data_IF_634170854213
#
_entry.id   IF_634170854213
#
_cell.length_a   1.000
_cell.length_b   1.000
_cell.length_c   1.000
_cell.angle_alpha   90.00
_cell.angle_beta   90.00
_cell.angle_gamma   90.00
#
_symmetry.space_group_name_H-M   'P 1'
#
loop_
_entity.id
_entity.type
_entity.pdbx_description
1 polymer ?
#
# COMPACT_ATOMS: atom_id res chain seq x y z
N UNK A 1 -20.70 14.06 -28.24
CA UNK A 1 -20.00 14.81 -26.97
C UNK A 1 -19.87 14.12 -25.85
N UNK A 2 -20.77 14.02 -25.11
CA UNK A 2 -21.58 13.67 -23.81
C UNK A 2 -21.12 12.04 -23.92
N UNK A 3 -20.72 11.13 -24.89
CA UNK A 3 -20.52 9.97 -24.89
C UNK A 3 -19.31 10.02 -24.90
N UNK A 4 -17.80 10.68 -25.32
CA UNK A 4 -17.09 10.76 -25.62
C UNK A 4 -16.49 11.14 -23.95
N UNK A 5 -16.90 12.14 -23.44
CA UNK A 5 -16.35 12.48 -22.17
C UNK A 5 -16.74 11.32 -20.77
N UNK A 6 -18.05 10.26 -21.17
CA UNK A 6 -18.48 9.40 -20.61
C UNK A 6 -17.79 8.65 -20.43
N UNK A 7 -17.31 8.07 -21.89
CA UNK A 7 -15.97 6.82 -22.01
C UNK A 7 -14.82 7.53 -21.13
N UNK A 8 -14.15 8.81 -21.61
CA UNK A 8 -13.19 9.14 -20.74
C UNK A 8 -13.32 9.27 -18.94
N UNK A 9 -14.29 9.41 -18.74
CA UNK A 9 -14.75 9.11 -17.32
C UNK A 9 -14.46 8.13 -16.70
N UNK A 10 -15.18 6.80 -17.32
CA UNK A 10 -15.16 5.48 -17.31
C UNK A 10 -13.91 4.66 -17.83
N UNK A 11 -12.80 5.48 -19.00
CA UNK A 11 -11.72 4.47 -18.82
C UNK A 11 -10.71 5.30 -17.79
N UNK A 12 -10.76 6.74 -17.17
CA UNK A 12 -10.07 6.99 -16.29
C UNK A 12 -10.46 6.12 -14.87
N UNK A 13 -11.66 5.98 -14.41
CA UNK A 13 -12.13 5.81 -13.87
C UNK A 13 -11.14 4.08 -13.26
N UNK A 14 -11.70 3.27 -14.46
CA UNK A 14 -10.91 2.15 -14.59
C UNK A 14 -9.99 1.85 -14.14
N UNK A 15 -8.80 2.46 -15.13
CA UNK A 15 -7.61 3.25 -15.03
C UNK A 15 -7.14 3.24 -13.50
N UNK A 16 -7.61 3.93 -12.82
CA UNK A 16 -7.33 4.51 -11.54
C UNK A 16 -8.20 3.26 -10.11
N UNK A 17 -8.83 2.66 -10.84
CA UNK A 17 -9.70 1.72 -9.59
C UNK A 17 -8.64 0.28 -9.91
N UNK A 18 -8.22 0.10 -10.97
CA UNK A 18 -7.09 -1.23 -11.15
C UNK A 18 -5.37 -0.78 -10.58
N UNK A 19 -5.36 0.66 -10.40
CA UNK A 19 -4.00 1.12 -9.93
C UNK A 19 -4.27 1.00 -8.10
N UNK A 20 -5.32 1.32 -7.93
CA UNK A 20 -5.54 1.42 -5.98
C UNK A 20 -5.79 0.28 -5.50
N UNK A 21 -5.55 -0.80 -6.64
CA UNK A 21 -5.51 -2.24 -5.99
C UNK A 21 -3.52 -2.45 -5.81
N UNK A 22 -3.11 -1.61 -6.35
CA UNK A 22 -1.24 -1.76 -6.05
C UNK A 22 -1.09 -0.83 -4.28
N UNK A 23 -2.15 0.20 -4.17
CA UNK A 23 -1.61 0.79 -2.81
C UNK A 23 -2.07 0.56 -1.93
N UNK A 24 -3.40 -0.54 -2.48
CA UNK A 24 -4.18 -1.69 -0.86
C UNK A 24 -2.87 -2.12 -0.49
N UNK A 25 -1.87 -3.00 -1.40
CA UNK A 25 -1.46 -3.89 -1.07
C UNK A 25 0.28 -3.31 -0.50
N UNK A 26 0.34 -1.84 -0.75
CA UNK A 26 1.51 -1.35 0.00
C UNK A 26 0.93 -1.02 1.69
N UNK A 27 -0.43 -0.61 1.10
CA UNK A 27 -0.70 -0.49 2.92
C UNK A 27 -0.95 -1.78 3.59
N UNK A 28 -1.54 -2.99 3.15
CA UNK A 28 -1.27 -4.19 3.82
C UNK A 28 0.06 -3.99 4.26
N UNK A 29 1.24 -4.03 3.16
CA UNK A 29 2.82 -4.05 4.01
C UNK A 29 2.74 -3.37 4.90
N UNK A 30 2.34 -1.93 4.93
CA UNK A 30 2.80 -0.92 5.70
C UNK A 30 2.05 -1.61 7.09
N UNK A 31 1.04 -2.30 7.47
CA UNK A 31 0.28 -2.39 8.50
C UNK A 31 0.79 -3.45 9.06
N UNK A 32 1.15 -4.20 8.22
CA UNK A 32 1.99 -5.48 8.96
C UNK A 32 3.41 -5.57 9.35
N UNK A 33 3.95 -4.11 8.52
CA UNK A 33 5.50 -4.03 8.91
C UNK A 33 5.50 -3.29 10.21
N UNK A 34 4.35 -2.24 10.55
CA UNK A 34 4.33 -1.68 12.20
C UNK A 34 3.53 -2.41 12.99
N UNK A 35 3.05 -3.94 12.44
CA UNK A 35 2.37 -4.78 13.71
C UNK A 35 0.95 -3.72 14.23
N UNK A 36 -0.02 -3.11 12.71
CA UNK A 36 -0.72 -1.95 12.86
C UNK A 36 -2.13 -2.95 13.75
N UNK A 37 -2.65 -2.74 14.96
CA UNK A 37 -4.21 -3.72 15.14
C UNK A 37 -4.96 -3.02 14.32
N UNK A 38 -6.15 -4.03 14.20
CA UNK A 38 -6.97 -3.90 13.30
C UNK A 38 -7.90 -2.88 13.27
N UNK A 39 -8.28 -2.44 14.96
CA UNK A 39 -8.98 -1.10 15.33
C UNK A 39 -8.45 -0.17 14.52
N UNK A 40 -6.90 0.45 14.47
CA UNK A 40 -5.99 1.99 14.57
C UNK A 40 -6.06 1.03 12.98
N UNK A 41 -5.88 0.63 12.08
CA UNK A 41 -6.18 0.76 11.12
C UNK A 41 -6.74 1.10 9.78
N UNK A 42 -8.46 1.02 10.47
CA UNK A 42 -9.28 2.17 10.14
C UNK A 42 -9.57 3.40 10.12
N UNK A 43 -8.85 3.54 11.28
CA UNK A 43 -8.43 5.16 11.69
C UNK A 43 -7.36 5.76 10.76
N UNK A 44 -6.43 5.22 10.26
CA UNK A 44 -5.29 5.70 9.21
C UNK A 44 -5.99 5.70 8.11
N UNK A 45 -7.01 4.62 7.13
CA UNK A 45 -7.22 4.68 5.91
C UNK A 45 -8.12 5.53 6.00
N UNK A 46 -8.80 6.11 7.07
CA UNK A 46 -9.42 7.12 6.91
C UNK A 46 -9.39 8.73 6.46
N UNK A 47 -8.15 9.17 7.60
CA UNK A 47 -6.95 9.95 7.08
C UNK A 47 -6.08 9.77 6.47
N UNK A 48 -5.47 8.64 5.74
CA UNK A 48 -5.03 8.40 4.63
C UNK A 48 -5.67 9.20 2.98
N UNK A 49 -6.86 8.12 3.13
CA UNK A 49 -7.94 8.49 1.82
C UNK A 49 -7.70 10.26 1.75
N UNK A 50 -8.59 10.59 2.82
CA UNK A 50 -8.51 12.19 3.14
C UNK A 50 -7.16 12.91 2.51
N UNK A 51 -5.96 12.50 2.79
CA UNK A 51 -4.72 12.95 2.17
C UNK A 51 -4.38 13.12 1.09
N UNK A 52 -4.64 11.61 0.40
CA UNK A 52 -4.92 10.79 -0.55
C UNK A 52 -5.26 12.17 -1.40
N UNK A 53 -6.80 12.68 -1.50
CA UNK A 53 -7.19 13.07 -2.40
C UNK A 53 -7.18 14.69 -2.37
N UNK A 54 -6.57 15.18 -0.76
CA UNK A 54 -6.12 16.61 -1.14
C UNK A 54 -4.59 16.35 -2.36
N UNK A 55 -3.91 15.18 -2.15
CA UNK A 55 -2.41 15.57 -2.20
C UNK A 55 -2.66 15.82 -3.47
N UNK A 56 -3.49 14.52 -4.33
CA UNK A 56 -3.83 14.24 -5.59
C UNK A 56 -4.77 15.39 -6.42
N UNK A 57 -5.36 16.11 -5.61
CA UNK A 57 -6.47 16.93 -6.68
C UNK A 57 -4.69 18.05 -6.88
N UNK A 58 -4.15 18.49 -5.36
CA UNK A 58 -2.66 19.51 -6.09
C UNK A 58 -1.78 18.89 -6.85
N UNK A 59 -1.38 17.43 -6.79
CA UNK A 59 -0.62 17.21 -8.04
C UNK A 59 -1.67 16.87 -9.52
N UNK A 60 -2.71 17.03 -9.51
CA UNK A 60 -3.64 17.10 -10.83
C UNK A 60 -3.45 18.46 -11.26
N UNK A 61 -4.12 19.54 -10.18
CA UNK A 61 -3.64 21.03 -10.50
C UNK A 61 -2.20 21.22 -10.91
N UNK A 62 -1.41 21.29 -10.44
CA UNK A 62 0.22 21.40 -10.80
C UNK A 62 0.68 21.04 -11.66
N UNK A 63 -0.01 19.41 -12.42
CA UNK A 63 0.17 19.28 -14.06
C UNK A 63 1.55 18.44 -13.60
N UNK A 64 2.22 18.25 -15.29
CA UNK A 64 3.53 17.43 -15.21
C UNK A 64 4.49 18.04 -14.97
N UNK A 65 4.82 18.94 -14.28
CA UNK A 65 5.93 19.86 -13.59
C UNK A 65 5.95 19.35 -12.20
N UNK A 66 5.00 18.96 -11.54
CA UNK A 66 5.44 18.45 -10.18
C UNK A 66 5.95 16.91 -10.59
N UNK A 67 4.88 16.25 -11.48
CA UNK A 67 5.52 14.90 -11.28
C UNK A 67 7.01 14.36 -11.40
N UNK A 68 7.21 15.44 -12.21
CA UNK A 68 8.66 15.22 -13.06
C UNK A 68 9.28 15.70 -11.60
N UNK A 69 9.24 16.41 -10.65
CA UNK A 69 10.30 16.54 -9.46
C UNK A 69 10.15 15.33 -8.91
N UNK A 70 8.80 14.38 -9.07
CA UNK A 70 8.72 13.78 -7.99
C UNK A 70 8.62 11.68 -8.36
N UNK A 71 9.46 12.08 -9.67
CA UNK A 71 9.89 10.48 -10.49
C UNK A 71 11.29 9.68 -9.65
N UNK A 72 12.07 10.21 -9.05
CA UNK A 72 12.94 10.36 -8.34
C UNK A 72 12.31 8.70 -7.22
N UNK A 73 11.44 9.41 -6.47
CA UNK A 73 10.83 9.15 -4.82
C UNK A 73 10.12 7.24 -6.07
N UNK A 74 10.09 7.12 -7.13
CA UNK A 74 9.36 5.45 -7.65
C UNK A 74 10.81 4.46 -7.26
N UNK A 75 12.08 5.42 -7.37
CA UNK A 75 13.23 4.69 -7.86
C UNK A 75 13.40 4.29 -6.04
N UNK A 76 13.43 5.39 -4.66
CA UNK A 76 13.54 5.30 -3.50
C UNK A 76 12.81 4.30 -3.04
N UNK A 77 11.93 4.64 -3.43
CA UNK A 77 10.43 3.65 -2.93
C UNK A 77 10.25 1.99 -3.51
N UNK A 78 10.83 1.92 -4.62
CA UNK A 78 11.06 0.44 -4.97
C UNK A 78 12.10 -0.69 -4.51
N UNK A 79 13.30 0.60 -4.65
CA UNK A 79 14.37 -0.20 -3.47
C UNK A 79 14.26 -0.51 -2.11
N UNK A 80 13.38 0.57 -1.07
CA UNK A 80 12.64 0.70 0.31
C UNK A 80 11.51 -1.01 0.00
N UNK A 81 10.67 -1.22 -0.85
CA UNK A 81 10.00 -2.36 -0.88
C UNK A 81 10.42 -3.57 -1.36
N UNK A 82 11.55 -3.91 -2.20
CA UNK A 82 12.67 -4.83 -2.55
C UNK A 82 13.27 -4.93 -1.32
N UNK A 83 13.87 -4.15 -0.46
CA UNK A 83 14.27 -4.25 0.45
C UNK A 83 13.59 -5.03 1.58
N UNK A 84 12.48 -4.27 2.15
CA UNK A 84 11.08 -4.78 3.02
C UNK A 84 11.19 -6.27 2.33
N UNK A 85 10.72 -6.56 1.25
CA UNK A 85 10.40 -7.71 0.96
C UNK A 85 10.99 -9.07 1.32
N UNK A 86 12.40 -8.83 0.55
CA UNK A 86 13.05 -9.38 0.93
C UNK A 86 13.88 -9.99 2.18
N UNK A 87 13.44 -8.80 3.12
CA UNK A 87 13.92 -9.09 4.76
C UNK A 87 12.78 -9.91 5.20
N UNK A 88 11.43 -9.74 4.65
CA UNK A 88 10.41 -10.40 5.10
C UNK A 88 10.51 -12.02 4.62
N UNK A 89 10.99 -11.88 3.64
CA UNK A 89 11.10 -13.67 3.59
C UNK A 89 12.36 -14.15 4.29
N UNK A 90 13.10 -13.61 4.29
CA UNK A 90 14.39 -14.17 5.07
C UNK A 90 14.23 -13.91 6.79
N UNK A 91 13.66 -13.37 7.09
CA UNK A 91 13.28 -13.69 8.84
C UNK A 91 12.71 -14.65 9.29
N UNK A 92 13.39 -15.34 10.16
CA UNK A 92 13.00 -16.31 10.69
C UNK A 92 11.86 -16.41 11.61
N UNK A 93 11.30 -16.75 11.97
CA UNK A 93 10.00 -16.57 12.73
C UNK A 93 10.35 -16.90 14.70
N UNK A 94 10.78 -15.18 14.68
CA UNK A 94 11.48 -14.30 15.75
C UNK A 94 10.51 -13.61 15.93
N UNK A 95 9.36 -13.89 17.07
CA UNK A 95 7.85 -12.91 17.16
C UNK A 95 9.32 -11.18 17.69
N UNK A 96 10.03 -10.79 16.99
CA UNK A 96 10.83 -9.99 17.18
C UNK A 96 9.96 -8.23 17.38
N UNK A 97 9.55 -8.15 18.79
CA UNK A 97 9.10 -6.86 18.95
C UNK A 97 9.00 -5.35 17.54
N UNK A 98 8.33 -5.02 17.59
CA UNK A 98 8.29 -3.44 17.09
C UNK A 98 9.56 -2.85 16.68
N UNK A 99 9.96 -2.77 17.67
CA UNK A 99 11.33 -1.65 18.04
C UNK A 99 12.71 -2.20 17.74
N UNK A 100 12.80 -3.38 16.97
CA UNK A 100 14.19 -3.61 16.28
C UNK A 100 14.44 -3.61 14.57
N UNK A 101 13.04 -2.67 14.24
CA UNK A 101 13.38 -2.56 12.74
C UNK A 101 14.29 -1.25 12.30
N UNK A 102 15.00 -1.20 11.54
CA UNK A 102 16.04 -0.60 11.15
C UNK A 102 14.96 1.42 10.48
N UNK A 103 14.20 1.14 10.22
CA UNK A 103 13.54 1.81 9.66
C UNK A 103 12.88 2.88 10.66
N UNK A 104 12.52 1.89 11.79
CA UNK A 104 12.04 2.50 13.44
C UNK A 104 12.76 3.00 13.53
N UNK A 105 13.97 2.51 14.22
CA UNK A 105 15.53 3.38 14.83
C UNK A 105 15.80 4.86 13.81
N UNK A 106 15.79 4.59 12.35
CA UNK A 106 16.07 5.85 11.94
C UNK A 106 14.96 6.95 12.20
N UNK A 107 13.73 6.77 11.69
CA UNK A 107 12.63 7.55 12.24
C UNK A 107 12.79 8.31 13.22
N UNK A 108 13.03 6.91 14.26
CA UNK A 108 13.01 7.70 16.10
C UNK A 108 14.34 8.63 16.01
N UNK A 109 15.38 8.37 14.86
CA UNK A 109 15.94 9.65 15.38
C UNK A 109 15.92 11.16 15.22
N UNK A 110 14.75 10.97 14.01
CA UNK A 110 14.81 12.13 13.48
C UNK A 110 13.41 13.06 13.94
N UNK A 111 12.52 11.95 14.74
CA UNK A 111 11.52 12.42 15.10
C UNK A 111 10.88 11.89 16.68
N UNK A 112 10.17 12.88 17.87
CA UNK A 112 10.13 12.36 19.14
C UNK A 112 9.33 11.94 19.19
N UNK A 113 9.40 10.31 19.22
CA UNK A 113 8.44 9.30 18.89
C UNK A 113 7.98 8.35 20.22
N UNK A 114 7.01 8.26 20.64
CA UNK A 114 6.79 7.15 21.31
C UNK A 114 7.17 5.54 21.56
N UNK A 115 7.75 5.06 22.38
CA UNK A 115 8.03 3.57 22.06
C UNK A 115 6.59 2.46 21.83
N UNK A 116 5.71 2.59 22.64
CA UNK A 116 4.25 1.96 22.20
C UNK A 116 3.39 2.33 21.38
N UNK A 117 2.41 1.43 20.79
CA UNK A 117 1.00 2.42 20.20
C UNK A 117 0.60 2.70 21.87
N UNK A 118 0.18 3.96 21.79
CA UNK A 118 -0.66 4.89 22.59
C UNK A 118 -2.03 4.56 22.64
N UNK A 119 -2.73 3.55 22.24
CA UNK A 119 -3.92 3.17 21.71
C UNK A 119 -4.05 4.46 20.34
N UNK A 120 -5.07 4.98 20.19
CA UNK A 120 -5.91 5.73 19.37
C UNK A 120 -5.34 7.16 18.97
N UNK A 121 -4.22 7.31 19.56
CA UNK A 121 -3.70 8.82 19.60
C UNK A 121 -2.68 9.21 18.35
N UNK A 122 -3.05 10.24 17.71
CA UNK A 122 -1.85 10.28 17.06
C UNK A 122 -0.20 10.91 17.49
N UNK A 123 -1.21 11.64 18.30
CA UNK A 123 -0.08 12.69 19.21
C UNK A 123 -0.27 12.31 20.84
N UNK A 124 0.74 12.12 21.46
CA UNK A 124 0.71 12.55 23.03
C UNK A 124 1.99 13.56 23.49
N UNK A 125 0.97 14.07 24.42
CA UNK A 125 1.65 15.24 25.18
C UNK A 125 2.01 14.77 26.18
N UNK A 126 3.94 14.61 26.61
CA UNK A 126 4.67 14.35 27.64
C UNK A 126 5.25 15.49 28.26
N UNK A 127 5.38 15.37 29.47
CA UNK A 127 6.56 16.82 29.98
C UNK A 127 6.42 17.99 29.20
N UNK A 128 5.32 18.19 28.86
CA UNK A 128 4.86 19.64 27.98
C UNK A 128 5.13 19.43 26.64
N UNK A 129 6.04 18.20 26.11
CA UNK A 129 6.55 18.41 24.78
C UNK A 129 5.47 17.69 23.74
N UNK A 130 5.48 17.21 22.56
CA UNK A 130 4.44 17.03 21.75
C UNK A 130 5.10 15.57 21.42
N UNK A 131 4.78 14.43 21.75
CA UNK A 131 5.23 13.42 21.24
C UNK A 131 4.10 12.61 20.11
N UNK A 132 5.21 12.12 18.61
CA UNK A 132 3.93 11.35 17.57
C UNK A 132 4.17 10.04 18.24
N UNK A 133 3.40 9.75 17.76
CA UNK A 133 2.96 7.92 17.67
C UNK A 133 3.14 7.21 16.43
N UNK A 134 3.44 5.74 16.39
CA UNK A 134 4.11 5.38 15.43
C UNK A 134 3.05 4.94 14.22
N UNK A 135 1.62 5.41 14.79
CA UNK A 135 0.82 5.93 13.86
C UNK A 135 0.88 6.56 13.31
N UNK A 136 1.31 7.62 13.33
CA UNK A 136 1.67 9.04 12.55
C UNK A 136 2.76 8.57 11.37
N UNK A 137 3.95 7.79 11.69
CA UNK A 137 4.91 7.43 10.60
C UNK A 137 3.54 6.71 9.79
N UNK A 138 2.66 5.77 10.22
CA UNK A 138 2.98 4.98 9.03
C UNK A 138 1.58 5.50 8.48
N UNK A 139 0.90 6.54 8.78
CA UNK A 139 -0.35 7.66 8.30
C UNK A 139 0.95 8.43 7.49
N UNK A 140 1.98 8.96 7.24
CA UNK A 140 2.66 9.48 7.00
C UNK A 140 3.00 8.78 5.66
N UNK A 141 3.94 7.13 5.88
CA UNK A 141 4.30 6.69 4.84
C UNK A 141 3.06 5.80 3.67
N UNK A 142 1.73 5.72 4.15
CA UNK A 142 0.64 6.00 3.89
C UNK A 142 0.45 7.06 2.58
N UNK A 143 0.70 8.38 3.25
CA UNK A 143 -0.05 9.51 2.03
C UNK A 143 1.57 9.70 1.26
N UNK A 144 2.82 9.23 1.41
CA UNK A 144 3.91 9.02 0.65
C UNK A 144 3.82 7.95 -0.21
N UNK A 145 2.86 6.75 -0.49
CA UNK A 145 2.95 5.89 -0.79
C UNK A 145 1.73 6.41 -1.94
N UNK A 146 1.41 6.82 -1.34
CA UNK A 146 0.14 7.46 -2.84
C UNK A 146 0.51 8.02 -3.66
N UNK A 147 1.18 9.47 -3.14
CA UNK A 147 2.31 10.31 -4.24
C UNK A 147 2.85 10.09 -5.26
N UNK A 148 3.86 8.73 -4.68
CA UNK A 148 4.44 7.93 -5.38
C UNK A 148 3.76 6.86 -6.55
N UNK A 149 2.62 6.12 -6.04
CA UNK A 149 1.74 5.80 -6.82
C UNK A 149 1.24 6.97 -7.88
N UNK A 150 1.08 7.89 -7.51
CA UNK A 150 -0.05 9.13 -8.17
C UNK A 150 1.55 9.99 -9.35
N UNK A 151 2.52 9.67 -9.21
CA UNK A 151 3.72 9.60 -10.18
C UNK A 151 3.21 9.43 -11.32
N UNK A 152 2.96 7.48 -11.70
CA UNK A 152 3.09 7.15 -12.19
C UNK A 152 0.91 7.12 -13.30
N UNK A 153 0.22 6.86 -12.33
CA UNK A 153 -1.58 7.11 -12.48
C UNK A 153 -1.66 8.69 -13.02
N UNK A 154 -1.08 9.60 -12.68
CA UNK A 154 -1.54 10.53 -13.07
C UNK A 154 -0.81 11.01 -14.69
N UNK A 155 0.37 10.66 -15.55
CA UNK A 155 0.27 10.65 -16.53
C UNK A 155 0.07 10.15 -17.14
N UNK A 156 -0.86 8.63 -17.03
CA UNK A 156 -1.36 7.73 -17.19
C UNK A 156 -2.89 7.75 -17.83
N UNK A 157 -3.64 8.52 -17.01
CA UNK A 157 -5.11 9.12 -16.74
C UNK A 157 -5.01 10.40 -18.04
N UNK A 158 -4.06 11.36 -17.46
CA UNK A 158 -4.06 12.25 -18.40
C UNK A 158 -3.89 12.16 -20.70
N UNK A 159 -3.27 11.12 -20.46
CA UNK A 159 -2.78 10.28 -21.74
C UNK A 159 -3.85 10.07 -22.20
N UNK A 160 -5.34 9.75 -21.66
CA UNK A 160 -6.60 9.66 -22.05
C UNK A 160 -7.62 10.60 -21.79
N UNK A 161 -7.59 12.01 -21.27
CA UNK A 161 -8.00 12.97 -21.22
C UNK A 161 -7.46 14.24 -20.50
N UNK A 162 -7.18 15.43 -21.08
CA UNK A 162 -6.55 16.34 -20.47
C UNK A 162 -7.78 17.54 -20.09
N UNK A 163 -8.67 17.05 -19.62
CA UNK A 163 -9.55 17.45 -18.42
C UNK A 163 -9.20 17.38 -17.19
N UNK A 164 -8.99 18.07 -16.45
CA UNK A 164 -8.48 18.18 -14.63
C UNK A 164 -9.82 17.21 -14.28
N UNK A 165 -11.25 18.30 -14.70
CA UNK A 165 -12.22 17.78 -13.57
C UNK A 165 -12.67 16.37 -14.35
N UNK A 166 -12.46 15.81 -15.16
CA UNK A 166 -12.72 14.37 -15.17
C UNK A 166 -11.61 13.09 -14.55
N UNK A 167 -10.32 13.96 -14.85
CA UNK A 167 -9.28 13.22 -13.89
C UNK A 167 -9.81 13.37 -12.84
N UNK A 168 -10.00 14.25 -12.04
CA UNK A 168 -10.26 14.20 -10.50
C UNK A 168 -11.16 13.50 -9.91
N UNK A 169 -12.26 13.54 -10.86
CA UNK A 169 -13.91 12.80 -10.61
C UNK A 169 -13.45 11.78 -10.40
N UNK A 170 -13.23 10.80 -11.84
CA UNK A 170 -12.57 9.54 -11.73
C UNK A 170 -11.97 9.09 -10.62
N UNK A 171 -10.70 9.90 -10.55
CA UNK A 171 -10.01 9.23 -9.02
C UNK A 171 -10.35 9.40 -7.81
N UNK A 172 -11.32 10.39 -7.52
CA UNK A 172 -12.01 11.10 -6.07
C UNK A 172 -12.92 9.21 -5.91
N UNK A 173 -13.73 9.29 -7.26
CA UNK A 173 -14.61 8.05 -7.07
C UNK A 173 -14.10 6.53 -7.26
N UNK A 174 -12.50 6.51 -8.00
CA UNK A 174 -12.20 5.27 -7.74
C UNK A 174 -11.45 4.94 -6.05
N UNK A 175 -10.85 6.21 -5.70
CA UNK A 175 -10.47 6.42 -3.92
C UNK A 175 -11.43 5.96 -3.06
N UNK A 176 -12.82 6.43 -3.34
CA UNK A 176 -13.43 6.62 -2.61
C UNK A 176 -14.14 4.52 -1.81
N UNK A 177 -14.33 3.66 -2.44
CA UNK A 177 -14.03 2.29 -2.58
C UNK A 177 -12.85 1.36 -1.95
N UNK A 178 -11.98 2.57 -1.79
CA UNK A 178 -10.74 1.78 -1.47
C UNK A 178 -10.79 1.44 -0.06
N UNK A 179 -11.37 1.87 1.00
CA UNK A 179 -11.71 1.18 2.06
C UNK A 179 -12.13 -0.22 2.59
N UNK A 180 -13.03 -0.14 1.58
CA UNK A 180 -13.62 -1.33 1.48
C UNK A 180 -12.95 -2.64 1.03
N UNK A 181 -12.60 -2.27 -0.42
CA UNK A 181 -11.39 -3.07 -0.53
C UNK A 181 -10.10 -3.52 0.18
N UNK A 182 -10.05 -2.45 0.92
CA UNK A 182 -8.55 -2.96 1.80
C UNK A 182 -9.71 -3.72 2.83
N UNK A 183 -10.42 -3.61 3.34
CA UNK A 183 -10.66 -4.65 4.28
C UNK A 183 -11.42 -6.09 3.90
N UNK A 184 -11.37 -6.22 2.46
CA UNK A 184 -11.76 -7.27 1.82
C UNK A 184 -10.36 -8.24 1.50
N UNK A 185 -9.58 -7.10 1.32
CA UNK A 185 -8.20 -8.17 0.87
C UNK A 185 -7.28 -8.23 2.15
N UNK A 186 -7.31 -7.28 3.29
CA UNK A 186 -7.26 -7.99 5.00
C UNK A 186 -7.47 -9.23 5.37
N UNK A 187 -9.32 -9.05 5.53
CA UNK A 187 -9.65 -10.38 5.73
C UNK A 187 -9.59 -11.63 4.81
N UNK A 188 -8.78 -11.68 3.78
CA UNK A 188 -8.21 -12.31 2.68
C UNK A 188 -6.45 -12.64 3.22
N UNK A 189 -6.17 -11.93 3.10
CA UNK A 189 -4.91 -12.19 3.87
C UNK A 189 -4.87 -12.68 5.07
N UNK A 190 -5.63 -12.09 6.29
CA UNK A 190 -5.29 -12.39 7.30
C UNK A 190 -5.47 -14.06 7.78
N UNK A 191 -6.41 -14.89 7.17
CA UNK A 191 -6.84 -16.01 7.28
C UNK A 191 -5.63 -16.87 6.68
N UNK A 192 -4.53 -16.37 6.49
CA UNK A 192 -3.36 -16.69 6.18
C UNK A 192 -2.28 -17.28 6.74
N UNK A 193 -1.43 -18.29 7.33
CA UNK A 193 -0.18 -19.04 8.57
C UNK A 193 0.68 -18.56 7.36
N UNK A 194 1.19 -18.42 6.54
CA UNK A 194 1.93 -17.65 5.24
C UNK A 194 2.02 -16.52 4.86
N UNK A 195 0.97 -16.06 5.52
CA UNK A 195 0.96 -14.64 4.70
C UNK A 195 2.37 -14.30 4.40
N UNK A 196 3.30 -13.91 5.73
CA UNK A 196 4.31 -13.09 5.45
C UNK A 196 5.17 -13.92 4.49
N UNK A 197 5.13 -15.04 3.82
CA UNK A 197 5.65 -15.13 2.38
C UNK A 197 4.71 -14.69 0.94
N UNK A 198 3.65 -14.58 1.34
CA UNK A 198 2.55 -14.57 -0.07
C UNK A 198 3.05 -12.73 -0.38
N UNK A 199 3.19 -12.00 0.91
CA UNK A 199 3.41 -10.52 0.82
C UNK A 199 4.38 -10.19 1.16
N UNK A 200 5.69 -11.12 1.07
CA UNK A 200 7.23 -10.61 0.37
C UNK A 200 7.42 -10.62 -0.68
N UNK A 201 6.87 -12.02 -1.92
CA UNK A 201 7.13 -11.83 -2.97
C UNK A 201 6.15 -10.84 -3.69
N UNK A 202 4.89 -10.27 -3.17
CA UNK A 202 3.97 -9.43 -3.40
C UNK A 202 4.92 -8.05 -3.29
N UNK A 203 5.99 -7.61 -2.36
CA UNK A 203 6.72 -7.03 -2.26
C UNK A 203 7.94 -6.71 -3.31
N UNK A 204 8.37 -7.76 -3.32
CA UNK A 204 9.60 -8.10 -4.47
C UNK A 204 9.01 -7.63 -5.46
N UNK A 205 7.86 -8.25 -6.04
CA UNK A 205 7.40 -7.84 -7.30
C UNK A 205 6.85 -6.53 -7.67
N UNK A 206 6.38 -5.70 -6.52
CA UNK A 206 5.85 -4.21 -7.07
C UNK A 206 7.16 -3.65 -6.88
N UNK A 207 7.78 -3.77 -5.84
CA UNK A 207 9.05 -3.15 -5.74
C UNK A 207 10.51 -3.04 -7.07
N UNK A 208 10.68 -4.22 -7.73
CA UNK A 208 11.29 -4.16 -8.95
C UNK A 208 10.30 -3.93 -10.23
N UNK A 209 8.73 -4.05 -10.45
CA UNK A 209 8.32 -3.15 -11.14
C UNK A 209 9.00 -1.78 -10.93
N UNK A 210 8.51 -1.08 -9.87
CA UNK A 210 8.97 0.21 -9.54
C UNK A 210 10.34 0.92 -9.81
N UNK A 211 11.32 -0.17 -9.79
CA UNK A 211 12.73 -0.13 -9.97
C UNK A 211 13.08 0.04 -11.51
N UNK A 212 12.00 -0.64 -12.62
CA UNK A 212 12.35 -0.71 -13.69
C UNK A 212 11.51 -0.15 -14.73
N UNK A 213 11.29 0.87 -14.10
CA UNK A 213 9.78 1.66 -14.51
C UNK A 213 10.32 2.56 -16.36
N UNK A 214 11.52 3.31 -15.90
CA UNK A 214 12.20 3.36 -17.06
C UNK A 214 13.00 2.69 -18.01
N UNK A 215 13.11 1.65 -18.03
CA UNK A 215 13.25 0.42 -18.63
C UNK A 215 12.28 -0.68 -19.57
N UNK A 216 11.30 -0.62 -18.48
CA UNK A 216 10.05 -1.32 -19.07
C UNK A 216 8.91 -1.37 -18.15
N UNK A 217 7.80 -0.28 -18.82
CA UNK A 217 6.43 -0.66 -18.28
C UNK A 217 5.24 -1.23 -18.24
N UNK A 218 5.64 -1.95 -17.09
CA UNK A 218 4.46 -2.85 -17.01
C UNK A 218 2.86 -2.77 -17.17
N UNK A 219 2.38 -3.45 -17.72
CA UNK A 219 1.08 -3.15 -17.81
C UNK A 219 0.23 -3.16 -16.88
N UNK A 220 -0.69 -2.98 -16.42
CA UNK A 220 -1.26 -3.00 -15.17
C UNK A 220 -2.23 -4.00 -14.77
N UNK A 221 -2.86 -4.45 -16.00
CA UNK A 221 -3.49 -5.98 -16.16
C UNK A 221 -2.51 -7.33 -16.04
N UNK A 222 -1.34 -7.01 -16.38
CA UNK A 222 -0.17 -7.82 -16.05
C UNK A 222 0.24 -7.86 -14.67
N UNK A 223 0.33 -6.99 -13.65
CA UNK A 223 0.42 -6.50 -12.62
C UNK A 223 -0.26 -7.36 -11.69
N UNK A 224 -1.34 -6.92 -11.80
CA UNK A 224 -2.72 -7.75 -11.26
C UNK A 224 -2.91 -8.73 -11.49
N UNK A 225 -2.82 -9.46 -12.23
CA UNK A 225 -2.79 -11.22 -12.57
C UNK A 225 -1.82 -11.37 -11.94
N UNK A 226 -0.32 -10.90 -11.82
CA UNK A 226 0.45 -11.50 -11.08
C UNK A 226 0.18 -11.51 -9.37
N UNK A 227 -0.07 -10.43 -9.04
CA UNK A 227 -0.61 -10.45 -7.64
C UNK A 227 -1.88 -11.11 -7.21
N UNK A 228 -2.67 -11.58 -7.86
CA UNK A 228 -3.97 -11.75 -7.60
C UNK A 228 -3.93 -13.43 -8.12
N UNK A 229 -2.81 -14.02 -8.59
CA UNK A 229 -2.02 -15.26 -9.19
C UNK A 229 -0.83 -15.79 -7.56
N UNK A 230 -0.25 -14.51 -7.20
CA UNK A 230 0.68 -14.99 -6.32
C UNK A 230 -0.41 -15.29 -4.62
N UNK A 231 -1.66 -14.45 -4.89
CA UNK A 231 -2.66 -14.52 -3.75
C UNK A 231 -3.05 -16.24 -4.11
N UNK A 232 -3.65 -16.23 -5.03
CA UNK A 232 -4.10 -17.62 -5.01
C UNK A 232 -3.55 -18.61 -5.02
N UNK A 233 -2.37 -18.67 -5.60
CA UNK A 233 -1.18 -19.47 -5.30
C UNK A 233 -0.74 -20.05 -3.68
N UNK A 234 -0.69 -18.78 -3.23
CA UNK A 234 -0.49 -18.70 -1.18
C UNK A 234 -1.90 -19.02 -0.67
N UNK A 235 -3.20 -18.74 -0.97
CA UNK A 235 -4.05 -19.46 -0.93
C UNK A 235 -4.61 -21.40 -1.01
N UNK A 236 -3.89 -21.62 -2.14
CA UNK A 236 -4.12 -22.95 -2.67
C UNK A 236 -3.47 -23.72 -1.53
N UNK A 237 -1.76 -23.30 -1.61
CA UNK A 237 -0.57 -24.10 -0.94
C UNK A 237 -1.30 -23.92 0.78
N UNK A 238 -1.76 -22.83 0.96
CA UNK A 238 -2.14 -22.52 2.81
C UNK A 238 -3.38 -23.79 3.19
N UNK A 239 -4.52 -23.53 2.28
CA UNK A 239 -5.39 -24.48 1.81
C UNK A 239 -5.13 -26.15 2.16
N UNK A 240 -4.38 -26.57 1.07
CA UNK A 240 -3.30 -27.91 1.05
C UNK A 240 -2.82 -27.91 2.24
N UNK A 241 -2.20 -27.47 2.95
CA UNK A 241 -1.28 -27.70 4.24
C UNK A 241 -2.27 -27.72 5.16
N UNK A 242 -3.54 -26.82 5.76
CA UNK A 242 -4.04 -27.20 6.54
C UNK A 242 -4.95 -28.43 6.24
N UNK A 243 -5.51 -28.66 5.00
CA UNK A 243 -6.45 -29.91 4.96
C UNK A 243 -5.15 -31.45 5.05
N UNK A 244 -3.73 -30.84 5.03
CA UNK A 244 -2.93 -32.09 5.43
C UNK A 244 -2.63 -32.33 6.82
N UNK A 245 -2.64 -31.19 7.77
CA UNK A 245 -2.66 -30.89 8.34
C UNK A 245 -3.62 -31.59 9.35
N UNK A 246 -4.84 -31.13 9.17
CA UNK A 246 -6.04 -31.95 9.60
C UNK A 246 -6.25 -33.10 9.41
N UNK A 247 -5.58 -34.10 8.07
CA UNK A 247 -5.37 -36.17 8.11
C UNK A 247 -4.62 -36.28 8.99
N UNK A 248 -3.57 -35.33 9.20
CA UNK A 248 -2.30 -35.82 9.96
C UNK A 248 -3.08 -36.24 11.72
N UNK A 249 -3.41 -35.24 12.41
CA UNK A 249 -4.22 -34.94 13.57
C UNK A 249 -5.49 -36.14 13.77
N UNK A 250 -6.13 -36.49 12.72
CA UNK A 250 -7.33 -37.52 12.96
C UNK A 250 -6.40 -39.02 12.73
N UNK A 251 -5.09 -39.11 12.55
CA UNK A 251 -3.99 -40.36 12.77
C UNK A 251 -3.74 -40.77 14.04
N UNK A 252 -3.72 -39.56 14.73
CA UNK A 252 -3.01 -40.00 15.97
C UNK A 252 -3.81 -40.43 17.32
N UNK A 253 -4.06 -41.76 17.09
CA UNK A 253 -4.70 -42.23 18.36
C UNK A 253 -4.88 -41.88 19.91
#
# INVERSE_FOLDING_TARGET
>A
MADTQALAFLTGYLIEKALAVDNVFVWLMLFSYFAVPANLQRRVLIYGVLGAIVLRTVMIFAGSWLIAQFAWLLYLFGAFLLFTGIKMALAKEDDGAIGDKPLVKWLRSHLRMTDNLEGERFFVRRNGLLFATPLVLVLILVELSDVIFAVDSIPAIFAVTTDPFIVLTSNLFAIMGLRAMYFLLANVAERFSMLKYGLSVILVFIGVKMLIVDFYHIPIGISLGVVAGILLLTLAINAWVNHRNDRLARKTP
#
